data_IF_501259841720
#
_entry.id   IF_501259841720
#
_cell.length_a   1.000
_cell.length_b   1.000
_cell.length_c   1.000
_cell.angle_alpha   90.00
_cell.angle_beta   90.00
_cell.angle_gamma   90.00
#
_symmetry.space_group_name_H-M   'P 1'
#
loop_
_entity.id
_entity.type
_entity.pdbx_description
1 polymer ?
#
# COMPACT_ATOMS: atom_id res chain seq x y z
N UNK A 1 -36.33 39.92 3.32
CA UNK A 1 -35.09 39.67 3.81
C UNK A 1 -33.82 38.57 3.22
N UNK A 2 -33.29 39.02 2.08
CA UNK A 2 -32.71 37.54 1.78
C UNK A 2 -31.00 38.59 2.53
N UNK A 3 -31.08 36.86 3.66
CA UNK A 3 -29.47 37.07 3.60
C UNK A 3 -28.42 36.77 2.70
N UNK A 4 -27.51 37.80 2.59
CA UNK A 4 -26.33 37.24 1.63
C UNK A 4 -25.93 36.05 2.29
N UNK A 5 -25.15 35.30 1.60
CA UNK A 5 -24.25 33.81 1.84
C UNK A 5 -22.88 34.74 2.55
N UNK A 6 -22.07 34.64 4.02
CA UNK A 6 -21.24 35.05 4.27
C UNK A 6 -20.13 34.98 3.42
N UNK A 7 -19.34 35.58 3.27
CA UNK A 7 -18.06 34.97 2.26
C UNK A 7 -17.20 34.31 3.14
N UNK A 8 -16.98 32.66 2.72
CA UNK A 8 -15.88 32.32 3.86
C UNK A 8 -14.75 32.63 3.25
N UNK A 9 -13.75 33.12 4.46
CA UNK A 9 -12.57 33.62 4.37
C UNK A 9 -11.73 33.11 3.70
N UNK A 10 -11.11 33.84 2.62
CA UNK A 10 -10.23 33.17 1.47
C UNK A 10 -9.30 32.85 1.96
N UNK A 11 -8.68 31.30 1.78
CA UNK A 11 -7.62 30.83 2.54
C UNK A 11 -6.43 30.39 1.16
N UNK A 12 -5.62 31.36 1.21
CA UNK A 12 -4.35 30.49 0.02
C UNK A 12 -3.26 29.31 0.44
N UNK A 13 -3.00 28.71 0.06
CA UNK A 13 -2.19 27.73 0.36
C UNK A 13 -1.20 27.31 -0.94
N UNK A 14 0.17 27.20 -0.55
CA UNK A 14 0.83 26.59 -2.08
C UNK A 14 0.14 25.10 -2.69
N UNK A 15 0.12 24.46 -2.06
CA UNK A 15 -0.81 22.91 -1.99
C UNK A 15 -2.12 22.55 -1.23
N UNK A 16 -2.82 22.20 -2.00
CA UNK A 16 -4.36 21.43 -1.16
C UNK A 16 -4.24 20.03 -1.09
N UNK A 17 -3.58 18.91 -0.35
CA UNK A 17 -3.69 17.95 -0.78
C UNK A 17 -5.14 17.19 0.35
N UNK A 18 -5.87 16.29 -1.03
CA UNK A 18 -6.82 15.80 -0.78
C UNK A 18 -6.97 14.77 0.19
N UNK A 19 -7.32 14.09 1.25
CA UNK A 19 -6.86 12.82 1.94
C UNK A 19 -5.93 13.36 3.18
N UNK A 20 -6.58 12.86 4.27
CA UNK A 20 -5.47 12.99 5.25
C UNK A 20 -4.86 11.79 6.30
N UNK A 21 -5.12 10.38 5.49
CA UNK A 21 -4.60 9.14 5.29
C UNK A 21 -2.82 9.51 5.56
N UNK A 22 -2.29 8.52 5.60
CA UNK A 22 -0.87 8.27 5.63
C UNK A 22 -0.12 8.74 4.79
N UNK A 23 -0.56 8.79 3.34
CA UNK A 23 -0.44 9.07 2.38
C UNK A 23 -0.15 10.71 2.04
N UNK A 24 -1.31 11.39 3.03
CA UNK A 24 -1.56 12.55 2.92
C UNK A 24 -0.63 13.00 3.97
N UNK A 25 -0.73 12.65 4.54
CA UNK A 25 -0.02 13.28 6.25
C UNK A 25 1.52 13.40 5.91
N UNK A 26 2.31 12.08 5.37
CA UNK A 26 3.38 12.15 4.90
C UNK A 26 3.73 12.80 3.58
N UNK A 27 3.17 13.52 2.45
CA UNK A 27 2.78 13.90 1.22
C UNK A 27 3.01 15.91 2.56
N UNK A 28 1.95 15.90 3.28
CA UNK A 28 2.06 17.34 3.54
C UNK A 28 3.08 17.83 4.03
N UNK A 29 3.78 17.03 5.03
CA UNK A 29 5.36 16.96 5.72
C UNK A 29 6.25 17.01 5.03
N UNK A 30 6.48 16.28 4.02
CA UNK A 30 7.30 16.48 2.64
C UNK A 30 7.10 17.77 2.21
N UNK A 31 6.19 18.40 1.83
CA UNK A 31 6.01 19.71 1.70
C UNK A 31 6.18 20.87 2.46
N UNK A 32 5.75 20.75 3.99
CA UNK A 32 6.40 22.07 4.49
C UNK A 32 7.73 21.81 5.05
N UNK A 33 8.57 20.81 5.07
CA UNK A 33 9.82 20.63 5.21
C UNK A 33 10.37 21.08 3.64
N UNK A 34 9.59 21.58 2.48
CA UNK A 34 10.53 22.60 1.37
C UNK A 34 10.30 23.95 2.26
N UNK A 35 9.14 24.32 2.71
CA UNK A 35 9.06 25.41 2.77
C UNK A 35 7.51 26.08 2.10
N UNK A 36 6.85 24.78 1.82
CA UNK A 36 5.93 25.05 0.99
C UNK A 36 4.63 25.34 1.94
N UNK A 37 3.64 25.82 2.01
CA UNK A 37 2.20 25.98 3.20
C UNK A 37 1.43 25.10 2.32
N UNK A 38 0.63 24.21 3.29
CA UNK A 38 0.04 22.90 2.90
C UNK A 38 -1.72 23.42 3.40
N UNK A 39 -2.28 22.74 2.80
CA UNK A 39 -3.71 22.33 3.14
C UNK A 39 -4.21 21.12 3.35
N UNK A 40 -4.71 20.79 4.04
CA UNK A 40 -5.52 18.99 4.08
C UNK A 40 -6.34 19.00 4.29
N UNK A 41 -7.42 18.27 3.38
CA UNK A 41 -8.79 18.55 3.25
C UNK A 41 -9.48 16.91 3.20
N UNK A 42 -10.06 16.51 4.27
CA UNK A 42 -10.92 15.36 4.85
C UNK A 42 -11.74 15.43 5.46
N UNK A 43 -12.99 14.72 5.10
CA UNK A 43 -14.14 14.63 5.68
C UNK A 43 -14.33 14.23 7.69
N UNK A 44 -13.20 13.47 7.45
CA UNK A 44 -12.88 12.07 8.87
C UNK A 44 -11.65 13.00 9.35
N UNK A 45 -10.73 13.77 9.60
CA UNK A 45 -10.02 14.49 9.75
C UNK A 45 -8.85 13.19 9.79
N UNK A 46 -6.99 13.71 10.43
CA UNK A 46 -6.32 12.95 10.35
C UNK A 46 -6.50 11.50 10.53
N UNK A 47 -5.91 10.66 9.44
CA UNK A 47 -5.93 8.68 9.90
C UNK A 47 -7.24 8.11 10.50
N UNK A 48 -8.26 9.30 10.36
CA UNK A 48 -9.72 8.84 10.43
C UNK A 48 -10.62 7.61 9.68
N UNK A 49 -9.74 6.80 8.46
CA UNK A 49 -10.10 6.36 7.57
C UNK A 49 -8.76 5.21 8.02
N UNK A 50 -8.83 4.16 6.96
CA UNK A 50 -7.97 3.19 6.59
C UNK A 50 -6.64 3.10 6.90
N UNK A 51 -6.15 4.45 7.58
CA UNK A 51 -4.98 4.48 7.91
C UNK A 51 -4.79 4.09 9.56
N UNK A 52 -5.92 4.11 9.98
CA UNK A 52 -6.60 3.64 11.84
C UNK A 52 -7.12 2.31 11.98
N UNK A 53 -6.16 1.99 12.45
CA UNK A 53 -6.39 -0.25 12.47
C UNK A 53 -5.89 -0.42 11.95
N UNK A 54 -4.28 -0.02 10.94
CA UNK A 54 -4.23 -1.26 9.93
C UNK A 54 -3.00 -2.11 10.99
N UNK A 55 -2.35 -2.71 10.22
CA UNK A 55 -1.42 -3.71 10.88
C UNK A 55 0.06 -2.75 11.78
N UNK A 56 0.46 -1.56 10.78
CA UNK A 56 1.64 -0.92 11.36
C UNK A 56 3.08 -1.60 11.07
N UNK A 57 2.80 -2.48 9.92
CA UNK A 57 4.12 -2.97 9.20
C UNK A 57 4.64 -1.72 8.55
N UNK A 58 5.89 -2.07 8.87
CA UNK A 58 6.86 -1.33 8.11
C UNK A 58 7.51 -2.36 7.25
N UNK A 59 7.08 -3.52 5.92
CA UNK A 59 7.98 -4.36 5.65
C UNK A 59 8.62 -3.75 3.93
N UNK A 60 9.93 -4.26 4.68
CA UNK A 60 10.82 -3.97 3.14
C UNK A 60 11.14 -4.94 2.63
N UNK A 61 10.91 -6.55 3.11
CA UNK A 61 11.03 -7.74 2.38
C UNK A 61 9.39 -8.30 1.70
N UNK A 62 8.21 -7.39 2.32
CA UNK A 62 7.18 -7.67 1.12
C UNK A 62 7.02 -7.41 -0.62
N UNK A 63 8.06 -7.75 -1.30
CA UNK A 63 8.41 -6.98 -2.83
C UNK A 63 8.18 -8.18 -3.49
N UNK A 64 7.24 -9.44 -3.45
CA UNK A 64 7.14 -10.19 -4.60
C UNK A 64 5.47 -9.87 -4.73
N UNK A 65 4.84 -9.45 -6.44
CA UNK A 65 3.91 -9.50 -6.71
C UNK A 65 3.04 -10.42 -6.70
N UNK A 66 1.82 -10.68 -6.89
CA UNK A 66 0.71 -11.56 -6.48
C UNK A 66 1.03 -12.41 -8.01
N UNK A 67 1.29 -11.43 -8.94
CA UNK A 67 1.68 -13.13 -10.27
C UNK A 67 2.65 -12.88 -10.17
N UNK A 68 2.96 -14.67 -9.99
CA UNK A 68 4.08 -14.82 -10.19
C UNK A 68 4.60 -15.76 -11.12
N UNK A 69 5.69 -16.35 -12.06
CA UNK A 69 6.01 -17.20 -12.57
C UNK A 69 4.95 -19.16 -11.86
N UNK A 70 4.36 -20.22 -12.55
CA UNK A 70 4.08 -21.18 -11.65
C UNK A 70 2.30 -20.79 -11.03
N UNK A 71 1.86 -19.26 -11.16
CA UNK A 71 0.77 -19.12 -10.64
C UNK A 71 -0.37 -19.51 -11.40
N UNK A 72 -0.67 -19.98 -12.68
CA UNK A 72 -1.66 -20.34 -12.74
C UNK A 72 -1.55 -22.24 -12.49
N UNK A 73 -0.57 -23.00 -12.71
CA UNK A 73 -0.72 -24.30 -11.53
C UNK A 73 -1.37 -23.99 -10.26
N UNK A 74 -0.72 -23.32 -9.48
CA UNK A 74 -0.67 -22.94 -8.02
C UNK A 74 -2.33 -22.74 -8.24
N UNK A 75 -3.10 -21.50 -9.24
CA UNK A 75 -4.42 -21.56 -8.53
C UNK A 75 -5.60 -22.18 -9.36
N UNK A 76 -4.70 -23.31 -10.53
CA UNK A 76 -5.98 -24.38 -10.84
C UNK A 76 -5.97 -25.19 -9.62
N UNK A 77 -4.82 -25.95 -8.81
CA UNK A 77 -4.77 -26.64 -7.47
C UNK A 77 -5.86 -26.06 -6.88
N UNK A 78 -5.97 -24.59 -6.25
CA UNK A 78 -6.89 -24.17 -5.46
C UNK A 78 -8.02 -24.21 -5.78
N UNK A 79 -7.91 -24.16 -7.25
CA UNK A 79 -9.85 -24.37 -7.49
C UNK A 79 -10.24 -25.84 -7.42
N UNK A 80 -9.33 -26.81 -7.36
CA UNK A 80 -9.59 -27.95 -7.12
C UNK A 80 -9.82 -28.67 -5.52
N UNK A 81 -9.29 -27.20 -4.48
CA UNK A 81 -9.77 -27.44 -3.36
C UNK A 81 -10.72 -26.64 -2.66
N UNK A 82 -11.78 -27.27 -2.44
CA UNK A 82 -13.10 -26.58 -1.33
C UNK A 82 -12.91 -25.70 -0.45
N UNK A 83 -11.47 -25.78 0.46
CA UNK A 83 -11.01 -25.16 1.61
C UNK A 83 -9.89 -24.28 1.19
N UNK A 84 -9.54 -24.06 -0.57
CA UNK A 84 -8.36 -23.11 -0.61
C UNK A 84 -9.83 -21.45 -0.73
N UNK A 85 -8.63 -20.65 -0.38
CA UNK A 85 -9.15 -18.88 -0.52
C UNK A 85 -9.31 -18.32 -1.90
N UNK A 86 -8.59 -19.28 -2.66
CA UNK A 86 -9.36 -18.93 -4.04
C UNK A 86 -10.77 -19.40 -4.39
N UNK A 87 -11.50 -18.70 -5.11
CA UNK A 87 -12.90 -18.54 -5.35
C UNK A 87 -13.05 -18.19 -6.60
N UNK A 88 -13.74 -18.66 -7.57
CA UNK A 88 -14.25 -18.26 -8.77
C UNK A 88 -15.77 -18.13 -8.93
N UNK A 89 -16.56 -16.80 -9.25
CA UNK A 89 -17.91 -16.97 -9.88
C UNK A 89 -17.89 -16.97 -11.12
N UNK A 90 -18.32 -17.83 -11.40
CA UNK A 90 -18.48 -18.22 -13.40
C UNK A 90 -19.69 -17.25 -13.58
N UNK A 91 -20.24 -16.86 -13.06
CA UNK A 91 -21.42 -15.72 -13.34
C UNK A 91 -20.80 -14.19 -13.98
N UNK A 92 -19.91 -14.14 -13.43
CA UNK A 92 -19.16 -12.86 -13.70
C UNK A 92 -17.71 -12.82 -14.31
N UNK A 93 -17.17 -14.41 -14.39
CA UNK A 93 -16.11 -14.45 -14.83
C UNK A 93 -15.86 -13.89 -16.33
N UNK A 94 -16.54 -13.62 -17.03
CA UNK A 94 -16.48 -13.68 -18.65
C UNK A 94 -15.93 -11.85 -18.57
N UNK A 95 -16.61 -11.14 -17.76
CA UNK A 95 -16.40 -9.57 -17.28
C UNK A 95 -15.11 -9.44 -17.23
N UNK A 96 -14.19 -10.17 -16.50
CA UNK A 96 -12.98 -10.00 -15.98
C UNK A 96 -11.40 -10.79 -17.23
N UNK A 97 -12.25 -11.66 -17.95
CA UNK A 97 -11.06 -12.50 -18.36
C UNK A 97 -9.63 -11.98 -18.95
N UNK A 98 -9.97 -10.42 -19.66
CA UNK A 98 -9.09 -9.81 -20.04
C UNK A 98 -8.27 -9.75 -19.03
N UNK A 99 -8.63 -9.16 -17.98
CA UNK A 99 -7.70 -8.77 -17.26
C UNK A 99 -7.17 -9.78 -16.23
N UNK A 100 -7.25 -10.93 -16.18
CA UNK A 100 -6.58 -12.35 -15.78
C UNK A 100 -5.85 -12.90 -17.04
N UNK A 101 -6.18 -12.11 -17.96
CA UNK A 101 -5.05 -12.52 -19.31
C UNK A 101 -3.64 -11.67 -18.95
N UNK A 102 -3.82 -10.34 -18.72
CA UNK A 102 -3.02 -9.40 -18.58
C UNK A 102 -2.38 -9.64 -16.95
N UNK A 103 -2.58 -10.50 -15.80
CA UNK A 103 -2.59 -10.53 -14.74
C UNK A 103 -1.57 -12.01 -15.29
N UNK A 104 -2.05 -12.88 -15.65
CA UNK A 104 -1.44 -13.94 -16.26
C UNK A 104 0.07 -13.93 -16.87
N UNK A 105 0.03 -12.85 -17.92
CA UNK A 105 1.45 -12.45 -18.65
C UNK A 105 1.99 -11.70 -17.66
N UNK A 106 1.92 -11.21 -16.22
CA UNK A 106 2.97 -10.01 -15.90
C UNK A 106 3.31 -11.26 -14.88
N UNK A 107 3.08 -12.55 -14.61
CA UNK A 107 3.51 -13.47 -13.82
C UNK A 107 4.86 -13.54 -14.76
N UNK A 108 5.58 -13.44 -15.86
CA UNK A 108 6.67 -14.32 -16.47
C UNK A 108 8.00 -13.63 -15.40
N UNK A 109 9.01 -14.29 -15.35
CA UNK A 109 10.40 -13.82 -15.23
C UNK A 109 10.39 -12.05 -15.57
N UNK A 110 10.61 -12.29 -16.62
CA UNK A 110 10.92 -11.25 -17.33
C UNK A 110 10.04 -9.65 -16.64
N UNK A 111 9.08 -9.81 -16.01
CA UNK A 111 8.30 -8.57 -16.00
C UNK A 111 8.17 -8.75 -14.13
N UNK A 112 8.65 -9.78 -13.54
CA UNK A 112 8.11 -9.78 -12.16
C UNK A 112 9.96 -9.55 -11.58
N UNK A 113 10.86 -9.55 -11.83
CA UNK A 113 12.27 -9.34 -11.67
C UNK A 113 12.24 -7.81 -11.57
N UNK A 114 12.23 -6.94 -12.65
CA UNK A 114 12.23 -5.31 -12.75
C UNK A 114 10.81 -4.82 -11.54
N UNK A 115 9.84 -5.68 -11.12
CA UNK A 115 9.16 -5.13 -9.86
C UNK A 115 9.54 -5.20 -8.46
N UNK A 116 10.11 -6.42 -8.51
CA UNK A 116 10.73 -6.97 -7.11
C UNK A 116 11.74 -5.89 -7.14
N UNK A 117 12.54 -5.51 -7.68
CA UNK A 117 13.64 -4.23 -8.21
C UNK A 117 13.22 -2.93 -7.29
N UNK A 118 11.89 -2.31 -8.36
CA UNK A 118 11.48 -1.42 -8.05
C UNK A 118 10.94 -1.09 -6.61
N UNK A 119 9.94 -2.26 -6.06
CA UNK A 119 9.58 -2.37 -5.11
C UNK A 119 10.43 -2.29 -3.78
N UNK A 120 11.72 -3.29 -4.67
CA UNK A 120 12.77 -3.03 -2.69
C UNK A 120 13.33 -1.91 -2.63
N UNK A 121 13.69 -0.98 -3.83
CA UNK A 121 14.08 0.55 -4.17
C UNK A 121 12.97 1.50 -3.17
N UNK A 122 11.94 1.05 -3.09
CA UNK A 122 10.41 2.23 -2.63
C UNK A 122 10.39 1.57 -1.89
N UNK A 123 10.40 0.45 -1.24
CA UNK A 123 10.70 0.18 0.22
C UNK A 123 11.55 -0.02 1.21
N UNK A 124 13.05 0.07 0.90
CA UNK A 124 13.98 0.97 1.88
C UNK A 124 13.83 2.14 1.81
N UNK A 125 13.40 2.89 0.97
CA UNK A 125 13.33 4.34 0.78
C UNK A 125 12.39 5.18 1.84
N UNK A 126 11.30 3.99 1.70
CA UNK A 126 10.13 4.28 2.78
C UNK A 126 10.50 3.77 4.12
N UNK A 127 10.83 3.15 4.67
CA UNK A 127 11.83 2.64 5.86
C UNK A 127 12.78 3.54 6.36
N UNK A 128 13.39 4.49 5.68
CA UNK A 128 14.26 5.14 6.01
C UNK A 128 13.97 6.50 6.22
N UNK A 129 12.67 7.01 5.39
CA UNK A 129 11.99 8.01 5.83
C UNK A 129 11.41 7.78 6.86
N UNK A 130 10.30 6.70 7.15
CA UNK A 130 9.83 6.79 8.80
C UNK A 130 10.67 6.83 10.27
N UNK A 131 12.20 5.88 9.68
CA UNK A 131 13.03 5.98 10.65
C UNK A 131 13.05 7.52 11.17
N UNK A 132 13.62 8.26 9.84
CA UNK A 132 13.83 9.51 9.99
C UNK A 132 12.74 10.97 10.73
N UNK A 133 11.55 10.42 10.34
CA UNK A 133 10.01 11.09 10.73
C UNK A 133 10.07 10.66 12.42
N UNK A 134 10.30 9.45 12.73
CA UNK A 134 10.01 8.85 13.91
C UNK A 134 10.77 9.72 14.89
N UNK A 135 12.24 10.10 14.50
CA UNK A 135 13.28 10.46 14.98
C UNK A 135 13.35 11.96 15.61
N UNK A 136 12.52 12.76 14.18
CA UNK A 136 12.42 13.69 14.29
C UNK A 136 11.39 14.04 15.07
N UNK A 137 9.86 13.65 14.99
CA UNK A 137 9.06 13.60 15.69
C UNK A 137 9.10 13.50 17.58
N UNK A 138 10.37 12.51 17.89
CA UNK A 138 10.43 11.64 18.53
C UNK A 138 9.75 10.85 19.37
N UNK A 139 9.54 10.13 18.63
CA UNK A 139 8.32 9.03 18.38
C UNK A 139 9.01 7.50 17.71
N UNK A 140 10.29 7.66 18.51
CA UNK A 140 10.77 6.03 17.72
C UNK A 140 10.82 5.19 18.86
N UNK A 141 10.29 5.26 19.80
CA UNK A 141 9.62 4.21 20.69
C UNK A 141 8.14 3.49 19.89
N UNK A 142 7.29 4.35 19.26
CA UNK A 142 5.91 3.90 18.30
C UNK A 142 7.38 2.38 17.18
N UNK A 143 8.50 3.03 16.61
CA UNK A 143 8.59 2.10 15.80
C UNK A 143 9.52 0.47 16.93
N UNK A 144 8.94 -0.43 16.64
CA UNK A 144 9.94 -2.14 16.91
C UNK A 144 10.47 -2.50 16.06
N UNK A 145 11.70 -3.34 15.63
CA UNK A 145 12.51 -3.60 15.18
C UNK A 145 12.37 -5.15 15.42
N UNK A 146 11.39 -5.59 15.07
CA UNK A 146 11.06 -6.90 15.79
C UNK A 146 11.33 -8.04 14.54
N UNK A 147 11.61 -7.69 13.37
CA UNK A 147 11.82 -8.55 12.25
C UNK A 147 10.37 -9.52 11.87
N UNK A 148 10.43 -10.27 10.96
CA UNK A 148 9.36 -11.46 10.72
C UNK A 148 9.69 -12.65 10.39
N UNK A 149 9.06 -13.37 11.50
CA UNK A 149 8.97 -15.07 11.71
C UNK A 149 8.39 -15.93 10.25
N UNK A 150 9.17 -16.13 9.12
CA UNK A 150 8.48 -16.73 8.42
C UNK A 150 8.51 -18.78 8.68
N UNK A 151 7.17 -19.01 9.10
CA UNK A 151 7.10 -20.46 9.85
C UNK A 151 6.44 -21.54 8.55
N UNK A 152 6.82 -22.08 7.85
CA UNK A 152 6.71 -23.27 6.76
C UNK A 152 6.30 -24.27 7.53
N UNK A 153 5.40 -25.73 7.22
CA UNK A 153 4.96 -27.17 7.30
C UNK A 153 5.61 -27.85 6.71
N UNK A 154 6.03 -27.72 5.88
CA UNK A 154 6.72 -28.24 4.67
C UNK A 154 7.88 -27.88 4.45
N UNK A 155 9.40 -28.85 4.35
CA UNK A 155 10.81 -28.56 4.06
C UNK A 155 10.74 -28.28 2.39
N UNK A 156 10.48 -28.82 1.69
CA UNK A 156 9.69 -28.47 0.04
C UNK A 156 9.39 -26.80 0.15
N UNK A 157 8.74 -26.38 0.77
CA UNK A 157 8.24 -24.81 0.52
C UNK A 157 9.15 -23.95 1.44
N UNK A 158 10.57 -24.11 1.95
CA UNK A 158 11.29 -23.78 2.61
C UNK A 158 12.43 -23.58 1.89
N UNK A 159 12.40 -24.22 0.89
CA UNK A 159 13.73 -24.44 -0.06
C UNK A 159 13.57 -23.93 -1.26
N UNK A 160 12.29 -23.20 -1.48
CA UNK A 160 11.59 -22.21 -2.82
C UNK A 160 12.21 -21.10 -2.29
#
# INVERSE_FOLDING_TARGET
MTSSPSSLPSRTTDVAVIGSGIVGLSTAQHLLDRGLSCMLIDPKGPAGETSFGNAGSISVGNVMPQSTPGIVVKALRMLANPLAPLKLDWGVSPSYARWLLQFLVQGRPQHVLPIIDALSAINRASRDAWLALGERIQAQDLIAHTGYLHVYSEQETFEK
#
